data_IF_857735037308
#
_entry.id   IF_857735037308
#
_cell.length_a   1.000
_cell.length_b   1.000
_cell.length_c   1.000
_cell.angle_alpha   90.00
_cell.angle_beta   90.00
_cell.angle_gamma   90.00
#
_symmetry.space_group_name_H-M   'P 1'
#
loop_
_entity.id
_entity.type
_entity.pdbx_description
1 polymer ?
#
# COMPACT_ATOMS: atom_id res chain seq x y z
N UNK A 1 25.71 -6.05 13.49
CA UNK A 1 24.34 -5.57 14.60
C UNK A 1 24.15 -6.93 14.67
N UNK A 2 23.42 -7.79 13.64
CA UNK A 2 22.65 -8.78 14.21
C UNK A 2 23.37 -10.28 14.89
N UNK A 3 24.73 -10.33 14.47
CA UNK A 3 25.44 -11.33 15.36
C UNK A 3 26.07 -10.84 16.69
N UNK A 4 25.91 -9.29 16.79
CA UNK A 4 26.31 -9.15 18.25
C UNK A 4 24.86 -8.83 19.50
N UNK A 5 23.78 -9.29 18.75
CA UNK A 5 22.41 -9.57 19.12
C UNK A 5 22.17 -11.48 19.70
N UNK A 6 22.83 -12.21 18.48
CA UNK A 6 22.82 -13.67 18.54
C UNK A 6 23.66 -14.06 19.48
N UNK A 7 25.07 -13.23 20.35
CA UNK A 7 26.02 -13.18 21.40
C UNK A 7 24.66 -13.50 22.56
N UNK A 8 23.53 -12.62 22.67
CA UNK A 8 23.12 -12.96 24.29
C UNK A 8 22.68 -14.28 24.27
N UNK A 9 22.31 -15.34 23.13
CA UNK A 9 21.80 -16.78 23.01
C UNK A 9 22.57 -17.34 23.77
N UNK A 10 22.60 -18.26 24.61
CA UNK A 10 23.15 -19.79 24.83
C UNK A 10 23.86 -20.46 23.44
N UNK A 11 25.39 -20.75 23.79
CA UNK A 11 25.54 -21.54 22.91
C UNK A 11 25.10 -22.85 21.80
N UNK A 12 24.14 -23.55 22.39
CA UNK A 12 23.26 -24.41 22.02
C UNK A 12 22.30 -23.94 20.65
N UNK A 13 21.90 -22.67 21.52
CA UNK A 13 20.75 -22.36 20.71
C UNK A 13 21.03 -21.14 19.51
N UNK A 14 22.61 -20.38 19.33
CA UNK A 14 22.90 -19.26 18.92
C UNK A 14 23.28 -19.51 17.01
N UNK A 15 23.29 -21.07 16.52
CA UNK A 15 23.44 -21.21 15.01
C UNK A 15 21.91 -21.06 14.43
N UNK A 16 20.90 -21.74 15.37
CA UNK A 16 19.11 -21.82 14.87
C UNK A 16 18.64 -19.64 14.67
N UNK A 17 18.94 -19.53 16.22
CA UNK A 17 18.48 -17.98 16.04
C UNK A 17 19.72 -17.40 14.64
N UNK A 18 20.76 -17.34 14.84
CA UNK A 18 21.46 -16.86 13.30
C UNK A 18 20.79 -17.37 12.28
N UNK A 19 20.36 -18.59 11.86
CA UNK A 19 19.46 -18.75 10.51
C UNK A 19 18.48 -17.96 10.91
N UNK A 20 17.46 -17.88 11.47
CA UNK A 20 15.98 -17.15 11.88
C UNK A 20 16.05 -15.77 11.60
N UNK A 21 17.37 -15.20 11.62
CA UNK A 21 17.30 -13.90 11.55
C UNK A 21 17.57 -13.24 10.15
N UNK A 22 18.41 -14.06 9.63
CA UNK A 22 18.87 -14.10 8.29
C UNK A 22 17.71 -14.41 7.49
N UNK A 23 16.84 -15.34 7.57
CA UNK A 23 15.50 -15.58 6.92
C UNK A 23 14.50 -14.95 7.12
N UNK A 24 14.17 -14.08 8.32
CA UNK A 24 13.33 -13.15 8.75
C UNK A 24 13.55 -11.80 7.61
N UNK A 25 14.75 -11.78 8.17
CA UNK A 25 15.46 -10.21 7.05
C UNK A 25 15.07 -10.23 5.65
N UNK A 26 15.18 -11.97 5.23
CA UNK A 26 14.54 -12.08 3.76
C UNK A 26 13.47 -11.78 3.35
N UNK A 27 12.75 -12.68 4.25
CA UNK A 27 11.08 -12.44 4.09
C UNK A 27 10.69 -11.05 4.28
N UNK A 28 11.26 -10.01 5.43
CA UNK A 28 10.61 -8.61 5.80
C UNK A 28 11.55 -8.06 4.34
N UNK A 29 12.42 -8.28 3.75
CA UNK A 29 12.58 -7.44 2.55
C UNK A 29 11.62 -7.79 0.87
N UNK A 30 11.42 -9.04 0.95
CA UNK A 30 10.91 -9.37 0.36
C UNK A 30 9.13 -8.88 0.24
N UNK A 31 8.86 -9.00 1.53
CA UNK A 31 7.47 -8.55 1.73
C UNK A 31 7.40 -6.67 1.50
N UNK A 32 8.10 -5.85 2.04
CA UNK A 32 8.43 -4.94 1.93
C UNK A 32 8.40 -4.09 0.32
N UNK A 33 9.20 -5.35 -0.75
CA UNK A 33 9.25 -5.15 -2.15
C UNK A 33 8.22 -5.39 -2.90
N UNK A 34 7.38 -6.24 -2.00
CA UNK A 34 5.85 -6.46 -2.71
C UNK A 34 4.68 -5.63 -2.13
N UNK A 35 5.33 -5.10 -1.07
CA UNK A 35 3.94 -3.54 -0.64
C UNK A 35 4.54 -2.20 -1.23
N UNK A 36 5.92 -2.44 -1.94
CA UNK A 36 5.88 -0.90 -2.11
C UNK A 36 5.30 -0.95 -4.05
N UNK A 37 5.67 -2.26 -4.79
CA UNK A 37 4.83 -2.43 -6.05
C UNK A 37 3.56 -2.32 -5.94
N UNK A 38 2.73 -3.09 -4.80
CA UNK A 38 1.64 -2.93 -4.77
C UNK A 38 1.05 -1.39 -4.77
N UNK A 39 1.66 -0.54 -3.48
CA UNK A 39 1.33 0.32 -3.80
C UNK A 39 1.60 1.92 -4.40
N UNK A 40 2.30 1.43 -5.07
CA UNK A 40 2.95 2.30 -6.71
C UNK A 40 1.77 2.22 -7.52
N UNK A 41 0.83 0.42 -7.68
CA UNK A 41 0.11 0.24 -8.70
C UNK A 41 -1.54 0.82 -8.38
N UNK A 42 -1.58 0.77 -7.10
CA UNK A 42 -2.49 1.82 -6.75
C UNK A 42 -2.85 3.24 -6.19
N UNK A 43 -1.58 3.99 -6.03
CA UNK A 43 -1.02 5.32 -6.00
C UNK A 43 -1.63 5.71 -7.62
N UNK A 44 -0.81 5.14 -8.50
CA UNK A 44 -0.79 5.16 -9.84
C UNK A 44 -2.42 5.12 -10.73
N UNK A 45 -3.05 4.12 -10.17
CA UNK A 45 -4.53 3.51 -10.68
C UNK A 45 -5.08 4.75 -10.04
N UNK A 46 -5.26 5.10 -9.04
CA UNK A 46 -6.44 5.98 -8.38
C UNK A 46 -5.77 7.53 -8.56
N UNK A 47 -4.87 7.77 -8.78
CA UNK A 47 -4.30 8.39 -9.52
C UNK A 47 -4.91 9.45 -11.05
N UNK A 48 -4.48 8.04 -11.81
CA UNK A 48 -4.86 8.27 -13.15
C UNK A 48 -6.92 8.62 -13.33
N UNK A 49 -7.60 7.82 -12.58
CA UNK A 49 -8.61 7.90 -12.31
C UNK A 49 -9.01 9.52 -11.95
N UNK A 50 -8.59 9.85 -10.83
CA UNK A 50 -8.94 11.44 -10.33
C UNK A 50 -8.10 12.54 -11.69
N UNK A 51 -7.23 11.97 -12.12
CA UNK A 51 -6.89 12.90 -13.40
C UNK A 51 -8.31 12.94 -14.55
N UNK A 52 -8.74 11.50 -14.60
CA UNK A 52 -9.86 11.36 -16.24
C UNK A 52 -10.96 12.32 -15.71
N UNK A 53 -11.45 11.71 -13.95
CA UNK A 53 -12.67 12.29 -13.61
C UNK A 53 -12.27 14.34 -13.77
N UNK A 54 -11.21 14.46 -13.97
CA UNK A 54 -10.90 16.31 -13.45
C UNK A 54 -10.58 16.50 -11.99
N UNK A 55 -10.76 15.50 -11.03
CA UNK A 55 -10.75 15.77 -9.54
C UNK A 55 -9.63 16.17 -9.20
N UNK A 56 -9.45 17.80 -8.73
CA UNK A 56 -8.19 18.60 -8.21
C UNK A 56 -7.61 17.42 -7.01
N UNK A 57 -6.60 17.82 -6.67
CA UNK A 57 -5.28 17.46 -6.01
C UNK A 57 -4.97 15.63 -6.40
N UNK A 58 -5.36 15.33 -7.77
CA UNK A 58 -5.55 14.05 -7.92
C UNK A 58 -3.86 13.72 -7.67
N UNK A 59 -2.74 14.39 -7.78
CA UNK A 59 -1.33 13.94 -7.03
C UNK A 59 -1.43 13.71 -5.94
N UNK A 60 -2.12 14.66 -5.18
CA UNK A 60 -1.79 14.33 -3.74
C UNK A 60 -2.68 13.30 -3.20
N UNK A 61 -3.46 12.74 -4.02
CA UNK A 61 -4.40 11.58 -3.38
C UNK A 61 -3.72 10.64 -3.91
N UNK A 62 -2.61 10.75 -5.04
CA UNK A 62 -1.98 9.46 -5.34
C UNK A 62 -1.22 9.13 -4.33
N UNK A 63 -0.46 10.90 -4.03
CA UNK A 63 0.33 10.53 -2.32
C UNK A 63 -0.38 9.85 -1.39
N UNK A 64 -1.33 10.19 -0.93
CA UNK A 64 -1.72 9.97 0.47
C UNK A 64 -2.13 8.14 -0.13
N UNK A 65 -2.35 7.86 -1.06
CA UNK A 65 -2.88 6.39 -1.45
C UNK A 65 -1.66 5.65 -1.17
N UNK A 66 -0.25 6.13 -1.79
CA UNK A 66 0.82 5.78 -1.79
C UNK A 66 1.10 4.88 -0.13
N UNK A 67 0.97 6.17 0.56
CA UNK A 67 1.88 6.21 1.48
C UNK A 67 0.76 5.18 2.76
N UNK A 68 -0.56 5.58 2.57
CA UNK A 68 -1.92 4.77 2.77
C UNK A 68 -1.37 3.16 2.45
N UNK A 69 -0.68 2.54 1.32
CA UNK A 69 -0.82 1.30 1.24
C UNK A 69 0.13 0.20 1.83
N UNK A 70 0.95 1.03 3.53
CA UNK A 70 1.49 0.46 4.19
C UNK A 70 0.82 -0.07 5.19
N UNK A 71 -0.62 0.60 5.67
CA UNK A 71 -0.90 -0.47 6.25
C UNK A 71 -2.50 -1.04 5.50
N UNK A 72 -1.84 -2.42 4.93
CA UNK A 72 -3.36 -2.62 4.87
C UNK A 72 -4.72 -2.56 5.05
N UNK A 73 -5.50 -3.06 3.97
CA UNK A 73 -6.80 -2.47 3.93
C UNK A 73 -7.44 -1.39 4.73
N UNK A 74 -6.77 -1.04 5.80
CA UNK A 74 -7.18 0.43 6.37
C UNK A 74 -6.68 2.04 5.65
N UNK A 75 -5.55 1.65 4.88
CA UNK A 75 -5.04 2.59 4.18
C UNK A 75 -6.01 2.68 3.05
N UNK A 76 -5.69 1.76 1.98
CA UNK A 76 -6.86 1.76 0.79
C UNK A 76 -7.81 2.34 0.96
N UNK A 77 -8.54 2.13 2.51
CA UNK A 77 -10.51 2.67 2.60
C UNK A 77 -10.40 4.04 3.23
N UNK A 78 -9.35 4.22 4.01
CA UNK A 78 -9.46 5.51 3.88
C UNK A 78 -9.12 6.52 2.64
N UNK A 79 -7.30 6.45 2.32
CA UNK A 79 -7.06 7.20 0.95
C UNK A 79 -8.32 7.02 -0.13
N UNK A 80 -9.07 5.99 -0.22
CA UNK A 80 -10.15 5.43 -1.37
C UNK A 80 -11.31 6.51 -0.80
N UNK A 81 -11.30 6.80 0.53
CA UNK A 81 -12.26 7.02 0.94
C UNK A 81 -12.31 8.53 0.71
N UNK A 82 -11.06 9.41 1.06
CA UNK A 82 -10.94 10.71 0.99
C UNK A 82 -10.76 11.10 -0.53
N UNK A 83 -10.42 10.05 -1.37
CA UNK A 83 -10.60 10.28 -2.81
C UNK A 83 -12.16 10.58 -3.34
N UNK A 84 -13.02 9.97 -2.62
CA UNK A 84 -14.14 9.84 -3.00
C UNK A 84 -14.65 11.34 -2.62
N UNK A 85 -14.42 11.71 -1.48
CA UNK A 85 -14.90 12.71 -0.92
C UNK A 85 -14.32 14.19 -1.68
N UNK A 86 -13.19 14.28 -1.77
CA UNK A 86 -12.51 15.03 -2.63
C UNK A 86 -13.75 15.22 -4.12
N UNK A 87 -13.25 14.29 -5.01
CA UNK A 87 -14.61 14.11 -5.59
C UNK A 87 -15.89 15.03 -5.78
N UNK A 88 -16.48 14.34 -4.36
CA UNK A 88 -17.60 14.80 -4.09
C UNK A 88 -18.29 16.11 -4.03
N UNK A 89 -16.82 16.59 -3.10
CA UNK A 89 -16.75 18.34 -3.02
C UNK A 89 -16.36 18.85 -4.04
N UNK A 90 -15.64 18.66 -5.21
CA UNK A 90 -15.18 18.72 -6.14
C UNK A 90 -16.36 19.23 -7.40
N UNK A 91 -16.72 18.29 -7.44
CA UNK A 91 -17.73 17.72 -8.88
C UNK A 91 -19.35 17.30 -8.48
N UNK A 92 -19.82 17.08 -7.15
CA UNK A 92 -21.13 16.00 -7.11
C UNK A 92 -21.02 14.74 -7.32
N UNK A 93 -22.19 14.15 -6.66
CA UNK A 93 -22.16 13.21 -6.39
C UNK A 93 -22.05 12.24 -7.54
N UNK A 94 -22.21 12.42 -9.14
CA UNK A 94 -21.80 11.62 -9.84
C UNK A 94 -20.15 11.19 -9.95
N UNK A 95 -19.98 12.60 -10.48
CA UNK A 95 -18.07 12.51 -9.97
C UNK A 95 -17.53 11.30 -8.79
N UNK A 96 -18.12 11.64 -7.43
CA UNK A 96 -17.99 11.03 -6.60
C UNK A 96 -18.17 9.26 -6.72
N UNK A 97 -19.35 8.90 -7.70
CA UNK A 97 -20.10 7.55 -7.56
C UNK A 97 -19.27 6.85 -8.68
N UNK A 98 -18.31 7.41 -9.76
CA UNK A 98 -17.10 7.09 -10.94
C UNK A 98 -15.52 7.09 -10.62
N UNK A 99 -15.64 7.69 -9.12
CA UNK A 99 -14.27 7.61 -8.49
C UNK A 99 -14.54 6.45 -7.65
N UNK A 100 -15.26 6.53 -6.44
CA UNK A 100 -15.45 5.11 -6.23
C UNK A 100 -15.64 3.77 -6.73
N UNK A 101 -16.57 3.85 -7.99
CA UNK A 101 -16.51 2.82 -9.25
C UNK A 101 -14.70 2.40 -9.63
N UNK A 102 -13.82 3.62 -9.96
CA UNK A 102 -12.54 3.54 -9.98
C UNK A 102 -12.02 3.17 -8.87
N UNK A 103 -11.92 3.42 -7.73
CA UNK A 103 -11.55 2.87 -6.19
C UNK A 103 -11.52 1.19 -6.38
N UNK A 104 -12.67 0.99 -5.82
CA UNK A 104 -13.25 -0.37 -6.25
C UNK A 104 -12.62 -1.21 -7.38
N UNK A 105 -12.61 -0.75 -8.74
CA UNK A 105 -11.76 -1.26 -9.91
C UNK A 105 -10.21 -1.75 -9.84
N UNK A 106 -9.64 -0.44 -8.87
CA UNK A 106 -8.26 -0.79 -8.92
C UNK A 106 -8.09 -2.47 -7.89
N UNK A 107 -8.74 -1.66 -6.73
CA UNK A 107 -8.67 -2.76 -5.74
C UNK A 107 -8.93 -4.45 -6.00
N UNK A 108 -10.12 -4.10 -7.57
CA UNK A 108 -9.80 -5.59 -7.79
C UNK A 108 -8.88 -6.06 -8.45
N UNK A 109 -8.32 -4.86 -9.29
CA UNK A 109 -7.25 -5.87 -10.34
C UNK A 109 -5.91 -6.20 -9.13
N UNK A 110 -5.61 -4.99 -8.01
CA UNK A 110 -4.93 -5.28 -7.12
C UNK A 110 -4.90 -7.22 -6.67
N UNK A 111 -6.16 -7.50 -5.98
CA UNK A 111 -6.37 -8.33 -5.77
C UNK A 111 -6.29 -9.81 -6.19
N UNK A 112 -6.76 -9.84 -7.63
CA UNK A 112 -7.11 -10.37 -8.54
C UNK A 112 -5.52 -11.21 -9.38
N UNK A 113 -4.41 -9.65 -9.09
CA UNK A 113 -3.23 -9.89 -10.07
C UNK A 113 -2.14 -9.79 -9.26
N UNK A 114 -2.17 -9.04 -8.24
CA UNK A 114 -0.87 -8.77 -7.22
C UNK A 114 -1.00 -9.87 -6.15
N UNK A 115 -2.82 -10.23 -5.50
CA UNK A 115 -2.37 -10.59 -4.45
C UNK A 115 -3.00 -12.55 -4.57
#
# INVERSE_FOLDING_TARGET
IWDWVVQFFPRASRDKVRSSGRAAWGSLTAFVRATVLVALADAVGIALVAVILQVPLALAIGVLVFLGAFIPIVGALISGMVAVLVALVAHGPITALLMLAGVVAVQQIESHVLQ
#
